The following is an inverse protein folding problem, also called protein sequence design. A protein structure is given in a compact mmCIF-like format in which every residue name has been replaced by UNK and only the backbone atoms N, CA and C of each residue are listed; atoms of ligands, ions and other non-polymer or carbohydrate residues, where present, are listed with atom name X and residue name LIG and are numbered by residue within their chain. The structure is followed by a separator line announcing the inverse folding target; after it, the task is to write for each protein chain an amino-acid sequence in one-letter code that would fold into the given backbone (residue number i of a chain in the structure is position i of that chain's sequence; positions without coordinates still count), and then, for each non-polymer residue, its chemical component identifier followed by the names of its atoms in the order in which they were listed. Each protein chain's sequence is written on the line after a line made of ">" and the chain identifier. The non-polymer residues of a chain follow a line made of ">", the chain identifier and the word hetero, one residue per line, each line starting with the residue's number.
data_IF_116245715361
#
_entry.id   IF_116245715361
#
_cell.length_a   1.000
_cell.length_b   1.000
_cell.length_c   1.000
_cell.angle_alpha   90.00
_cell.angle_beta   90.00
_cell.angle_gamma   90.00
#
_symmetry.space_group_name_H-M   'P 1'
#
loop_
_entity.id
_entity.type
_entity.pdbx_description
1 polymer ?
#
# COMPACT_ATOMS: atom_id res chain seq x y z
N UNK A 1 8.05 6.55 -16.90
CA UNK A 1 7.13 7.67 -16.40
C UNK A 1 6.58 7.33 -15.29
N UNK A 2 6.23 5.83 -14.88
CA UNK A 2 6.04 5.46 -13.19
C UNK A 2 6.93 5.94 -12.56
N UNK A 3 8.34 5.44 -12.65
CA UNK A 3 9.13 5.73 -12.06
C UNK A 3 9.54 7.34 -11.33
N UNK A 4 9.69 7.73 -12.58
CA UNK A 4 9.61 9.76 -11.97
C UNK A 4 8.56 10.13 -11.85
N UNK A 5 7.10 9.56 -11.86
CA UNK A 5 6.23 9.87 -10.96
C UNK A 5 6.47 9.32 -9.16
N UNK A 6 7.15 8.69 -8.99
CA UNK A 6 7.57 8.47 -7.78
C UNK A 6 8.13 8.90 -7.09
N UNK A 7 9.12 9.56 -7.68
CA UNK A 7 10.53 10.36 -7.16
C UNK A 7 10.01 12.25 -7.24
N UNK A 8 9.64 12.52 -8.70
CA UNK A 8 8.94 14.00 -8.21
C UNK A 8 7.21 13.95 -7.68
N UNK A 9 6.61 13.25 -7.76
CA UNK A 9 5.15 13.23 -7.34
C UNK A 9 4.39 13.66 -8.66
N UNK A 10 2.71 13.30 -8.72
CA UNK A 10 2.21 14.10 -10.11
C UNK A 10 0.35 14.33 -9.43
N UNK A 11 0.23 15.35 -9.81
CA UNK A 11 -1.03 15.66 -9.96
C UNK A 11 -2.16 14.61 -10.16
N UNK A 12 -2.99 14.34 -9.60
CA UNK A 12 -3.70 13.12 -10.35
C UNK A 12 -5.65 14.02 -9.90
N UNK A 13 -6.23 13.52 -11.20
CA UNK A 13 -7.40 14.38 -11.77
C UNK A 13 -7.82 15.73 -12.08
N UNK A 14 -8.89 15.62 -13.12
CA UNK A 14 -9.03 16.70 -13.55
C UNK A 14 -8.78 17.23 -14.41
N UNK A 15 -9.88 16.87 -16.08
CA UNK A 15 -9.83 17.45 -17.10
C UNK A 15 -9.29 18.76 -17.19
N UNK A 16 -8.53 19.92 -16.84
CA UNK A 16 -8.25 20.78 -16.82
C UNK A 16 -8.29 22.06 -18.08
N UNK A 17 -8.96 21.08 -19.20
CA UNK A 17 -9.13 22.10 -20.73
C UNK A 17 -10.73 22.44 -20.49
N UNK A 18 -11.64 21.20 -19.81
CA UNK A 18 -13.20 21.42 -19.88
C UNK A 18 -13.52 22.76 -19.11
N UNK A 19 -14.32 23.38 -19.84
CA UNK A 19 -14.88 24.72 -18.76
C UNK A 19 -15.85 24.28 -18.44
N UNK A 20 -16.09 22.80 -18.20
CA UNK A 20 -17.44 21.94 -17.54
C UNK A 20 -17.75 21.42 -16.24
N UNK A 21 -15.97 22.05 -15.68
CA UNK A 21 -15.69 21.47 -14.31
C UNK A 21 -15.58 22.28 -12.85
N UNK A 22 -17.10 22.66 -12.60
CA UNK A 22 -16.97 23.34 -11.01
C UNK A 22 -16.43 22.73 -10.06
N UNK A 23 -16.73 20.96 -10.06
CA UNK A 23 -16.25 20.18 -8.96
C UNK A 23 -14.97 19.09 -9.13
N UNK A 24 -14.28 19.50 -9.76
CA UNK A 24 -13.34 18.07 -10.07
C UNK A 24 -12.03 18.54 -9.12
N UNK A 25 -12.02 17.68 -7.93
CA UNK A 25 -10.79 18.04 -6.68
C UNK A 25 -9.75 17.05 -7.76
N UNK A 26 -8.56 18.11 -7.73
CA UNK A 26 -7.00 18.06 -7.99
C UNK A 26 -6.64 17.50 -7.04
N UNK A 27 -5.78 15.72 -7.30
CA UNK A 27 -5.33 15.49 -5.77
C UNK A 27 -3.98 15.49 -6.46
N UNK A 28 -2.90 16.24 -5.32
CA UNK A 28 -1.67 15.94 -5.85
C UNK A 28 -1.26 14.50 -4.81
N UNK A 29 -0.44 13.76 -6.06
CA UNK A 29 0.15 12.71 -5.18
C UNK A 29 1.62 12.78 -5.09
N UNK A 30 2.44 13.15 -3.45
CA UNK A 30 3.30 13.40 -3.58
C UNK A 30 4.54 12.15 -3.63
N UNK A 31 5.69 13.01 -3.60
CA UNK A 31 7.35 11.42 -3.73
C UNK A 31 6.62 10.56 -2.92
N UNK A 32 7.43 9.63 -3.35
CA UNK A 32 6.99 7.83 -2.10
C UNK A 32 8.32 8.55 -0.85
N UNK A 33 8.95 9.69 -0.70
CA UNK A 33 9.92 9.89 0.07
C UNK A 33 8.79 10.78 1.21
N UNK A 34 8.24 11.95 0.57
CA UNK A 34 7.87 13.33 1.51
C UNK A 34 6.54 12.10 1.75
N UNK A 35 5.59 11.53 1.13
CA UNK A 35 4.88 10.36 2.32
C UNK A 35 5.38 9.67 2.71
N UNK A 36 6.18 8.87 3.13
CA UNK A 36 6.80 8.23 3.90
C UNK A 36 7.26 8.76 5.14
N UNK A 37 8.32 9.91 4.82
CA UNK A 37 8.49 11.41 6.24
C UNK A 37 7.59 11.84 6.66
N UNK A 38 5.78 12.11 5.32
CA UNK A 38 4.73 13.23 6.40
C UNK A 38 4.19 12.36 7.40
N UNK A 39 4.25 10.67 6.70
CA UNK A 39 3.22 9.90 7.79
C UNK A 39 4.13 9.50 9.31
N UNK A 40 5.73 9.73 9.10
CA UNK A 40 6.73 9.57 9.80
C UNK A 40 6.45 10.94 10.96
N UNK A 41 6.64 12.02 10.43
CA UNK A 41 6.55 13.68 11.06
C UNK A 41 4.80 13.65 11.98
N UNK A 42 4.28 12.50 11.31
CA UNK A 42 3.08 12.67 12.78
C UNK A 42 3.19 12.07 14.09
N UNK A 43 4.35 11.17 14.27
CA UNK A 43 3.88 11.09 15.73
C UNK A 43 4.21 11.88 16.71
N UNK A 44 4.81 13.40 16.00
CA UNK A 44 5.01 14.35 16.55
C UNK A 44 3.10 14.86 17.47
N UNK A 45 2.32 14.28 16.51
CA UNK A 45 0.92 14.76 16.81
C UNK A 45 -0.54 14.07 17.00
N UNK A 46 -0.13 12.71 16.32
CA UNK A 46 -0.68 11.71 16.74
C UNK A 46 -0.38 10.45 16.73
N UNK A 47 -0.31 9.33 16.51
CA UNK A 47 -0.45 7.92 16.36
C UNK A 47 -0.39 7.23 15.93
N UNK A 48 0.98 6.37 14.99
CA UNK A 48 0.63 5.50 13.83
C UNK A 48 1.35 4.57 13.73
N UNK A 49 1.11 3.53 12.96
CA UNK A 49 1.38 1.93 13.09
C UNK A 49 2.15 2.01 10.78
N UNK A 50 3.49 1.87 11.45
CA UNK A 50 4.11 1.53 9.88
C UNK A 50 4.26 -0.24 9.86
N UNK A 51 3.41 -0.63 8.76
CA UNK A 51 3.27 -1.83 8.59
C UNK A 51 3.83 -1.78 6.82
N UNK A 52 4.94 -3.10 6.63
CA UNK A 52 5.47 -3.29 5.34
C UNK A 52 4.34 -4.20 4.73
N UNK A 53 4.55 -4.13 3.67
CA UNK A 53 3.37 -5.15 2.27
C UNK A 53 4.59 -6.70 2.98
N UNK A 54 5.67 -6.36 2.53
CA UNK A 54 6.11 -7.78 2.69
C UNK A 54 5.51 -8.54 3.94
N UNK A 55 5.86 -8.28 4.87
CA UNK A 55 5.20 -8.82 6.04
C UNK A 55 3.90 -8.93 6.28
N UNK A 56 2.79 -8.51 5.69
CA UNK A 56 1.49 -8.75 5.63
C UNK A 56 1.49 -10.10 5.04
N UNK A 57 2.37 -10.03 3.81
CA UNK A 57 2.10 -11.28 2.69
C UNK A 57 3.08 -12.83 3.39
N UNK A 58 4.42 -12.46 4.55
CA UNK A 58 4.46 -13.71 4.62
C UNK A 58 4.15 -14.41 5.90
N UNK A 59 4.77 -15.29 6.08
CA UNK A 59 4.37 -16.20 7.38
C UNK A 59 4.26 -15.44 8.80
N UNK A 60 4.45 -14.29 8.94
CA UNK A 60 4.54 -13.55 9.64
C UNK A 60 3.01 -12.71 9.42
N UNK A 61 1.91 -12.62 8.82
CA UNK A 61 0.80 -11.89 8.75
C UNK A 61 -0.45 -12.26 9.66
N UNK A 62 0.05 -13.65 10.75
CA UNK A 62 -1.33 -13.02 11.54
C UNK A 62 -0.97 -12.47 12.86
N UNK A 63 0.31 -12.53 12.90
CA UNK A 63 1.14 -11.87 13.77
C UNK A 63 0.86 -10.33 13.73
N UNK A 64 1.35 -9.70 12.42
CA UNK A 64 0.91 -8.47 12.04
C UNK A 64 -0.32 -7.78 12.16
N UNK A 65 -1.33 -8.75 11.53
CA UNK A 65 -2.93 -8.09 11.44
C UNK A 65 -3.41 -8.42 13.11
N UNK A 66 -2.76 -8.86 14.02
CA UNK A 66 -3.05 -9.26 15.33
C UNK A 66 -2.58 -7.82 15.71
N UNK A 67 -1.45 -7.49 15.65
CA UNK A 67 -0.81 -6.03 15.49
C UNK A 67 -1.60 -4.64 15.57
N UNK A 68 -1.56 -4.78 13.84
CA UNK A 68 -3.11 -3.84 13.35
C UNK A 68 -4.58 -3.57 14.11
N UNK A 69 -4.83 -4.79 14.54
CA UNK A 69 -5.67 -4.91 15.13
C UNK A 69 -5.71 -4.19 17.20
N UNK A 70 -4.59 -4.72 17.49
CA UNK A 70 -4.31 -3.77 18.89
C UNK A 70 -4.47 -2.07 18.52
N UNK A 71 -3.95 -2.14 17.30
CA UNK A 71 -3.48 -0.58 17.23
C UNK A 71 -4.56 0.15 17.31
N UNK A 72 -5.87 -0.38 16.53
CA UNK A 72 -6.84 0.10 16.11
C UNK A 72 -7.90 0.26 17.23
N UNK A 73 -7.29 -0.86 18.53
CA UNK A 73 -8.29 -1.01 19.85
C UNK A 73 -7.68 0.21 20.34
N UNK A 74 -6.28 0.17 20.51
CA UNK A 74 -5.63 1.28 21.47
C UNK A 74 -6.18 2.56 20.78
N UNK A 75 -6.04 2.77 19.37
CA UNK A 75 -7.15 4.40 19.13
C UNK A 75 -8.19 4.61 19.91
N UNK A 76 -8.76 3.55 19.72
CA UNK A 76 -10.26 3.59 20.07
C UNK A 76 -10.52 3.71 21.91
N UNK A 77 -9.43 3.75 22.20
CA UNK A 77 -9.15 3.60 24.30
C UNK A 77 -10.32 1.89 24.70
N UNK A 78 -10.22 1.21 23.99
CA UNK A 78 -10.82 -0.19 23.97
C UNK A 78 -9.52 -1.40 24.66
N UNK A 79 -9.87 -2.28 25.34
CA UNK A 79 -9.44 -3.45 25.67
C UNK A 79 -9.63 -4.39 24.06
N UNK A 80 -8.14 -4.86 23.70
CA UNK A 80 -8.21 -5.79 22.87
C UNK A 80 -9.18 -7.11 23.21
N UNK A 81 -9.93 -7.15 22.37
CA UNK A 81 -11.25 -8.74 21.92
C UNK A 81 -10.63 -9.30 20.70
N UNK A 82 -9.84 -10.29 20.92
CA UNK A 82 -9.48 -10.74 19.96
C UNK A 82 -9.83 -12.55 19.83
N UNK A 83 -9.98 -12.99 18.95
CA UNK A 83 -10.81 -14.08 18.65
C UNK A 83 -10.11 -14.67 17.21
N UNK A 84 -8.56 -15.49 17.87
CA UNK A 84 -7.89 -16.45 16.99
C UNK A 84 -8.48 -17.04 15.65
N UNK A 85 -9.41 -17.86 16.14
CA UNK A 85 -10.30 -18.36 15.23
C UNK A 85 -10.79 -17.39 13.86
N UNK A 86 -11.80 -16.83 14.24
CA UNK A 86 -11.89 -15.77 13.36
C UNK A 86 -10.95 -14.99 12.54
N UNK A 87 -9.98 -14.04 13.05
CA UNK A 87 -8.83 -13.86 12.44
C UNK A 87 -8.33 -14.87 11.27
N UNK A 88 -7.63 -16.23 11.85
CA UNK A 88 -7.25 -17.34 11.05
C UNK A 88 -8.34 -17.60 9.48
N UNK A 89 -9.62 -17.58 10.14
CA UNK A 89 -10.70 -16.96 8.85
C UNK A 89 -10.83 -16.51 8.00
N UNK A 90 -10.53 -15.33 8.56
CA UNK A 90 -10.15 -13.88 7.73
C UNK A 90 -9.37 -14.16 6.59
N UNK A 91 -8.09 -14.40 7.45
CA UNK A 91 -7.20 -14.08 6.53
C UNK A 91 -6.77 -15.33 5.21
N UNK A 92 -7.28 -16.69 5.91
CA UNK A 92 -8.00 -17.59 4.31
C UNK A 92 -8.66 -17.45 3.90
N UNK A 93 -9.89 -16.53 4.18
CA UNK A 93 -10.67 -16.25 3.20
C UNK A 93 -10.06 -15.10 2.29
N UNK A 94 -8.87 -14.19 2.55
CA UNK A 94 -8.81 -13.07 1.82
C UNK A 94 -7.42 -13.15 1.64
N UNK A 95 -6.94 -14.87 1.29
CA UNK A 95 -5.92 -14.67 0.60
C UNK A 95 -6.42 -14.44 -1.04
N UNK A 96 -4.97 -14.10 -1.66
CA UNK A 96 -4.77 -14.13 -3.35
C UNK A 96 -5.49 -14.77 -3.80
N UNK A 97 -5.34 -15.91 -4.19
CA UNK A 97 -5.76 -17.25 -4.81
C UNK A 97 -7.10 -16.77 -4.74
N UNK A 98 -7.74 -16.88 -3.53
CA UNK A 98 -9.18 -16.49 -3.13
C UNK A 98 -10.22 -15.13 -4.35
N UNK A 99 -9.16 -13.75 -3.80
CA UNK A 99 -9.83 -12.87 -4.12
C UNK A 99 -9.48 -13.00 -5.69
N UNK A 100 -8.51 -13.58 -6.49
CA UNK A 100 -8.20 -13.53 -7.62
C UNK A 100 -9.36 -14.40 -8.43
N UNK A 101 -9.84 -15.55 -7.48
CA UNK A 101 -11.06 -16.90 -8.31
C UNK A 101 -12.23 -15.46 -8.20
N UNK A 102 -12.66 -15.14 -6.88
CA UNK A 102 -13.59 -14.38 -6.84
C UNK A 102 -14.09 -13.03 -7.73
N UNK A 103 -13.23 -12.26 -8.23
CA UNK A 103 -12.89 -10.97 -9.20
C UNK A 103 -12.85 -12.24 -10.09
N UNK A 104 -12.28 -13.40 -11.04
CA UNK A 104 -12.86 -14.02 -12.32
C UNK A 104 -14.14 -14.26 -12.19
N UNK A 105 -14.96 -14.80 -11.16
CA UNK A 105 -16.16 -15.06 -10.95
C UNK A 105 -17.26 -14.10 -11.16
N UNK A 106 -16.67 -13.11 -10.27
CA UNK A 106 -17.80 -11.57 -10.13
C UNK A 106 -17.59 -10.17 -10.58
N UNK A 107 -16.19 -10.32 -11.13
CA UNK A 107 -15.80 -8.90 -11.28
C UNK A 107 -15.27 -8.27 -10.10
N UNK A 108 -14.79 -7.14 -10.49
CA UNK A 108 -14.23 -6.32 -8.88
C UNK A 108 -14.04 -4.84 -9.89
N UNK A 109 -15.21 -4.10 -8.81
CA UNK A 109 -15.74 -2.86 -8.72
C UNK A 109 -14.12 -1.72 -9.41
N UNK A 110 -13.12 -2.28 -8.53
CA UNK A 110 -11.99 -1.27 -9.31
C UNK A 110 -10.97 -2.03 -10.28
N UNK A 111 -11.07 -3.06 -10.80
CA UNK A 111 -10.38 -3.78 -11.77
C UNK A 111 -10.82 -2.46 -13.01
N UNK A 112 -9.99 -1.98 -13.70
CA UNK A 112 -9.72 -1.23 -15.11
C UNK A 112 -9.98 -2.16 -16.49
N UNK A 113 -8.80 -1.86 -17.03
CA UNK A 113 -8.60 -2.82 -18.61
C UNK A 113 -8.24 -4.33 -18.17
N UNK A 114 -7.49 -4.55 -17.18
CA UNK A 114 -7.30 -5.70 -16.36
C UNK A 114 -7.23 -5.82 -15.06
N UNK A 115 -7.17 -7.84 -14.86
CA UNK A 115 -7.48 -7.82 -13.24
C UNK A 115 -6.95 -7.33 -12.42
N UNK A 116 -7.59 -6.92 -11.40
CA UNK A 116 -7.26 -5.92 -9.93
C UNK A 116 -5.78 -7.24 -9.60
N UNK A 117 -6.65 -8.26 -8.89
CA UNK A 117 -5.53 -9.23 -8.43
C UNK A 117 -4.85 -10.19 -9.72
N UNK A 118 -3.52 -9.07 -10.29
CA UNK A 118 -2.66 -9.65 -12.02
C UNK A 118 -1.63 -10.50 -10.79
N UNK A 119 -0.37 -9.90 -10.01
CA UNK A 119 0.59 -10.62 -9.98
C UNK A 119 0.91 -11.21 -8.40
N UNK A 120 -0.09 -11.04 -7.48
CA UNK A 120 -0.16 -11.08 -6.29
C UNK A 120 1.49 -11.10 -5.70
N UNK A 121 1.84 -11.65 -4.21
CA UNK A 121 2.67 -11.66 -3.14
C UNK A 121 4.07 -12.04 -4.26
N UNK A 122 4.05 -13.03 -5.02
CA UNK A 122 5.25 -13.07 -5.60
C UNK A 122 5.91 -12.73 -6.48
N UNK A 123 5.19 -11.32 -6.40
CA UNK A 123 5.77 -10.38 -7.40
C UNK A 123 7.24 -9.56 -7.37
N UNK A 124 8.50 -10.57 -7.51
CA UNK A 124 9.77 -10.45 -7.49
C UNK A 124 9.92 -9.08 -8.55
N UNK A 125 9.87 -7.69 -7.55
CA UNK A 125 10.05 -6.94 -8.52
C UNK A 125 11.59 -6.40 -9.00
N UNK A 126 12.96 -7.22 -8.15
CA UNK A 126 14.14 -7.49 -8.85
C UNK A 126 14.30 -7.66 -10.80
N UNK A 127 12.77 -8.88 -10.53
CA UNK A 127 13.31 -9.58 -11.71
C UNK A 127 12.34 -8.79 -12.57
N UNK A 128 11.24 -8.06 -12.10
CA UNK A 128 10.33 -7.47 -13.17
C UNK A 128 10.22 -5.94 -13.41
N UNK A 129 11.32 -5.25 -12.85
CA UNK A 129 11.87 -4.20 -12.88
C UNK A 129 13.13 -3.80 -13.59
N UNK A 130 13.57 -2.72 -14.32
CA UNK A 130 14.89 -2.89 -15.12
C UNK A 130 15.74 -1.85 -14.59
N UNK A 131 17.13 -2.81 -14.69
CA UNK A 131 17.85 -2.60 -13.67
C UNK A 131 18.40 -0.59 -13.83
N UNK A 132 18.00 -0.04 -14.40
CA UNK A 132 18.12 1.73 -14.75
C UNK A 132 17.21 2.08 -13.89
N UNK A 133 15.58 1.78 -13.94
CA UNK A 133 14.78 2.10 -12.72
C UNK A 133 15.27 1.42 -11.57
N UNK A 134 15.04 0.45 -11.09
CA UNK A 134 16.00 0.03 -9.74
C UNK A 134 17.00 0.94 -9.56
N UNK A 135 17.86 1.02 -10.22
CA UNK A 135 19.27 2.52 -9.72
C UNK A 135 18.73 3.30 -9.37
N UNK A 136 17.87 4.09 -10.60
CA UNK A 136 17.38 5.77 -10.46
C UNK A 136 16.43 5.65 -8.90
N UNK A 137 15.70 4.42 -8.64
CA UNK A 137 15.06 4.71 -7.45
C UNK A 137 15.48 4.13 -6.02
N UNK A 138 16.45 3.54 -6.05
CA UNK A 138 17.52 3.24 -5.04
C UNK A 138 18.31 4.87 -4.52
N UNK A 139 18.73 5.45 -5.38
CA UNK A 139 19.52 6.76 -5.53
C UNK A 139 18.39 7.50 -4.85
N UNK A 140 17.50 7.69 -5.43
CA UNK A 140 16.03 8.54 -4.88
C UNK A 140 15.94 8.46 -3.91
N UNK A 141 16.06 7.03 -2.86
CA UNK A 141 15.42 7.06 -1.88
C UNK A 141 16.41 6.36 -0.69
N UNK A 142 17.63 6.34 -1.16
CA UNK A 142 18.54 5.41 -0.61
C UNK A 142 18.37 5.66 1.08
N UNK A 143 17.95 6.80 1.53
CA UNK A 143 18.00 7.49 3.21
C UNK A 143 16.92 6.17 3.89
N UNK A 144 15.58 6.15 2.59
CA UNK A 144 14.59 6.02 3.41
C UNK A 144 14.31 4.18 2.97
N UNK A 145 14.88 3.82 2.14
CA UNK A 145 14.91 2.43 1.86
C UNK A 145 16.78 1.82 2.71
N UNK A 146 16.84 2.47 3.58
CA UNK A 146 18.11 1.82 4.56
C UNK A 146 17.27 1.95 5.60
N UNK A 147 16.65 2.88 5.87
CA UNK A 147 15.81 3.06 7.35
C UNK A 147 14.63 1.87 7.29
N UNK A 148 14.08 1.74 6.68
CA UNK A 148 13.21 0.50 5.90
C UNK A 148 13.67 -0.86 5.75
N UNK A 149 15.15 -0.96 5.87
CA UNK A 149 15.99 -2.56 5.59
C UNK A 149 15.60 -2.67 4.22
N UNK A 150 15.41 -1.99 2.96
CA UNK A 150 15.67 -2.48 1.70
C UNK A 150 16.84 -2.45 1.22
N UNK A 151 17.70 -1.65 1.74
CA UNK A 151 18.93 -1.82 1.22
C UNK A 151 20.09 -1.53 2.50
#
# INVERSE_FOLDING_TARGET
>A
KITDQMIRGKYIGGNLSSKKIKDQTVTYTSSWEKNYNNWKSFDAVGKYLLVKYEDIVSEKKEEIFVEILNFVYYLNNKKPSLNKSKIRNILKTTMFEKMQSLEKKHGFSEAGKNDFFYKGPNNDWKKTLDFKNQQKIEKAFSKEMKELGYI
#
